data_IF_659415628654
#
_entry.id   IF_659415628654
#
_cell.length_a   1.000
_cell.length_b   1.000
_cell.length_c   1.000
_cell.angle_alpha   90.00
_cell.angle_beta   90.00
_cell.angle_gamma   90.00
#
_symmetry.space_group_name_H-M   'P 1'
#
loop_
_entity.id
_entity.type
_entity.pdbx_description
1 polymer ?
#
# COMPACT_ATOMS: atom_id res chain seq x y z
N UNK A 1 -50.91 28.78 -13.05
CA UNK A 1 -52.04 28.13 -13.34
C UNK A 1 -51.95 26.90 -13.31
N UNK A 2 -50.14 26.39 -14.59
CA UNK A 2 -49.82 25.25 -14.39
C UNK A 2 -49.59 24.27 -13.19
N UNK A 3 -48.41 24.80 -12.62
CA UNK A 3 -48.30 24.16 -10.87
C UNK A 3 -49.17 24.04 -10.23
N UNK A 4 -50.20 24.32 -9.92
CA UNK A 4 -51.16 24.35 -9.43
C UNK A 4 -52.20 22.87 -9.75
N UNK A 5 -52.45 22.76 -11.05
CA UNK A 5 -52.72 21.66 -11.59
C UNK A 5 -52.13 20.50 -11.64
N UNK A 6 -50.74 20.34 -11.68
CA UNK A 6 -49.92 19.60 -11.71
C UNK A 6 -49.81 19.24 -9.93
N UNK A 7 -49.54 19.68 -8.74
CA UNK A 7 -49.98 19.74 -7.72
C UNK A 7 -51.14 19.18 -7.10
N UNK A 8 -52.19 19.87 -7.63
CA UNK A 8 -53.42 19.11 -7.31
C UNK A 8 -53.45 17.66 -7.48
N UNK A 9 -53.28 17.33 -9.13
CA UNK A 9 -53.07 16.19 -9.56
C UNK A 9 -52.09 15.24 -9.14
N UNK A 10 -51.40 15.43 -8.43
CA UNK A 10 -50.37 15.25 -7.51
C UNK A 10 -51.00 14.60 -6.46
N UNK A 11 -51.62 15.51 -5.45
CA UNK A 11 -52.03 14.97 -4.65
C UNK A 11 -53.58 14.29 -4.13
N UNK A 12 -53.84 14.01 -5.41
CA UNK A 12 -54.95 13.45 -5.56
C UNK A 12 -54.14 11.47 -5.28
N UNK A 13 -53.29 11.25 -5.87
CA UNK A 13 -53.20 10.03 -5.89
C UNK A 13 -51.39 9.89 -5.03
N UNK A 14 -52.00 10.04 -3.64
CA UNK A 14 -50.41 10.06 -2.95
C UNK A 14 -49.54 8.79 -2.61
N UNK A 15 -50.92 8.03 -2.68
CA UNK A 15 -50.43 6.55 -1.97
C UNK A 15 -49.06 6.11 -3.37
N UNK A 16 -49.15 6.18 -4.42
CA UNK A 16 -48.70 5.78 -5.61
C UNK A 16 -47.70 7.07 -6.10
N UNK A 17 -47.87 8.03 -5.33
CA UNK A 17 -46.53 9.08 -5.52
C UNK A 17 -45.36 8.52 -4.30
N UNK A 18 -45.53 7.97 -2.95
CA UNK A 18 -44.85 7.74 -2.00
C UNK A 18 -44.12 6.61 -2.31
N UNK A 19 -45.18 5.69 -3.06
CA UNK A 19 -43.77 4.02 -3.09
C UNK A 19 -43.18 5.22 -4.23
N UNK A 20 -43.66 5.62 -5.63
CA UNK A 20 -42.52 6.24 -6.53
C UNK A 20 -41.00 6.96 -6.33
N UNK A 21 -41.41 7.32 -5.11
CA UNK A 21 -40.57 8.36 -4.47
C UNK A 21 -39.62 7.53 -3.78
N UNK A 22 -40.46 6.44 -2.75
CA UNK A 22 -39.36 5.46 -2.17
C UNK A 22 -38.55 4.46 -3.08
N UNK A 23 -39.00 4.33 -4.15
CA UNK A 23 -38.21 3.45 -5.23
C UNK A 23 -37.52 4.11 -5.78
N UNK A 24 -37.46 5.73 -6.00
CA UNK A 24 -36.54 6.70 -6.36
C UNK A 24 -35.44 6.71 -5.77
N UNK A 25 -35.81 6.62 -3.86
CA UNK A 25 -34.77 6.93 -3.62
C UNK A 25 -33.68 6.02 -3.02
N UNK A 26 -35.06 5.01 -2.81
CA UNK A 26 -33.78 3.66 -2.83
C UNK A 26 -32.59 3.24 -4.04
N UNK A 27 -33.35 3.57 -5.14
CA UNK A 27 -32.05 3.44 -6.56
C UNK A 27 -31.42 4.68 -6.26
N UNK A 28 -31.44 5.74 -5.95
CA UNK A 28 -30.50 6.51 -5.42
C UNK A 28 -29.56 6.69 -4.25
N UNK A 29 -30.21 6.04 -3.01
CA UNK A 29 -29.21 5.25 -2.16
C UNK A 29 -27.94 4.03 -2.37
N UNK A 30 -28.96 3.46 -3.14
CA UNK A 30 -27.67 2.15 -3.82
C UNK A 30 -27.05 2.27 -4.87
N UNK A 31 -27.02 3.43 -5.59
CA UNK A 31 -25.80 3.87 -6.98
C UNK A 31 -24.70 5.05 -5.90
N UNK A 32 -25.41 5.86 -4.93
CA UNK A 32 -24.47 6.40 -3.87
C UNK A 32 -23.59 5.79 -3.02
N UNK A 33 -24.09 4.46 -2.49
CA UNK A 33 -23.62 3.50 -1.79
C UNK A 33 -22.59 2.97 -2.46
N UNK A 34 -22.72 2.11 -3.57
CA UNK A 34 -21.79 1.53 -4.28
C UNK A 34 -20.66 2.72 -4.87
N UNK A 35 -20.90 3.75 -5.81
CA UNK A 35 -20.06 4.97 -5.62
C UNK A 35 -19.37 5.28 -4.58
N UNK A 36 -20.16 5.46 -3.59
CA UNK A 36 -18.63 5.95 -2.01
C UNK A 36 -17.98 3.95 -1.89
N UNK A 37 -18.48 3.51 -1.87
CA UNK A 37 -17.47 2.15 -1.87
C UNK A 37 -16.06 1.97 -2.97
N UNK A 38 -16.84 2.22 -4.03
CA UNK A 38 -15.92 2.24 -5.30
C UNK A 38 -14.75 3.29 -5.04
N UNK A 39 -15.31 4.10 -4.02
CA UNK A 39 -13.55 5.58 -4.39
C UNK A 39 -13.29 5.47 -2.98
N UNK A 40 -13.54 4.61 -2.15
CA UNK A 40 -13.04 4.49 -0.89
C UNK A 40 -11.80 3.59 -0.83
N UNK A 41 -12.58 2.47 -1.55
CA UNK A 41 -11.44 1.41 -1.68
C UNK A 41 -10.12 1.65 -2.48
N UNK A 42 -10.20 1.88 -3.59
CA UNK A 42 -8.72 2.43 -3.97
C UNK A 42 -8.01 2.97 -3.30
N UNK A 43 -8.37 3.69 -2.25
CA UNK A 43 -7.40 4.75 -1.28
C UNK A 43 -6.73 3.74 -0.49
N UNK A 44 -8.07 2.70 0.28
CA UNK A 44 -7.27 1.90 1.26
C UNK A 44 -6.76 0.88 0.68
N UNK A 45 -6.83 0.16 -0.78
CA UNK A 45 -6.18 -0.48 -1.10
C UNK A 45 -4.46 0.06 -1.64
N UNK A 46 -4.57 1.38 -2.05
CA UNK A 46 -3.03 1.87 -1.81
C UNK A 46 -2.46 1.47 -0.51
N UNK A 47 -3.16 1.96 0.40
CA UNK A 47 -2.45 2.42 1.59
C UNK A 47 -2.22 0.95 2.05
N UNK A 48 -3.32 -0.26 2.10
CA UNK A 48 -2.85 -1.65 2.23
C UNK A 48 -1.65 -2.40 1.10
N UNK A 49 -0.99 -2.05 0.16
CA UNK A 49 -0.04 -1.87 -0.40
C UNK A 49 1.35 -1.52 -0.32
N UNK A 50 0.92 -0.42 0.59
CA UNK A 50 2.07 0.06 0.58
C UNK A 50 2.67 -0.29 2.46
N UNK A 51 2.20 -0.89 3.42
CA UNK A 51 2.66 -1.71 4.28
C UNK A 51 3.00 -2.93 3.93
N UNK A 52 2.67 -3.47 2.85
CA UNK A 52 3.69 -4.72 2.32
C UNK A 52 5.20 -4.49 1.99
N UNK A 53 5.16 -2.88 2.25
CA UNK A 53 6.46 -2.56 1.24
C UNK A 53 6.81 -2.39 0.09
N UNK A 54 7.81 -2.46 -0.86
CA UNK A 54 8.51 -2.67 -2.14
C UNK A 54 7.70 -3.02 -2.77
N UNK A 55 6.84 -2.37 -3.42
CA UNK A 55 5.83 -2.63 -4.67
C UNK A 55 6.56 -3.00 -6.30
N UNK A 56 8.41 -2.42 -6.09
CA UNK A 56 9.02 -2.78 -7.41
C UNK A 56 10.22 -2.77 -6.70
N UNK A 57 10.76 -4.13 -7.63
CA UNK A 57 12.20 -4.16 -7.45
C UNK A 57 13.10 -4.20 -8.96
N UNK A 58 13.76 -3.39 -9.18
CA UNK A 58 14.55 -3.20 -10.30
C UNK A 58 16.23 -3.64 -9.63
N UNK A 59 16.27 -4.31 -10.60
CA UNK A 59 17.60 -5.54 -11.06
C UNK A 59 18.22 -5.29 -11.94
N UNK A 60 20.01 -5.01 -11.46
CA UNK A 60 20.61 -5.10 -13.19
C UNK A 60 20.75 -6.24 -13.71
N UNK A 61 21.26 -5.99 -14.82
CA UNK A 61 21.38 -7.10 -15.80
C UNK A 61 22.71 -8.02 -15.07
N UNK A 62 22.77 -9.45 -15.50
CA UNK A 62 23.62 -10.48 -14.78
C UNK A 62 25.55 -9.51 -14.66
N UNK A 63 25.31 -9.18 -13.39
CA UNK A 63 27.05 -9.16 -13.21
C UNK A 63 27.40 -7.44 -13.36
N UNK A 64 26.02 -7.14 -13.59
CA UNK A 64 25.80 -5.30 -13.00
C UNK A 64 25.33 -5.02 -11.64
N UNK A 65 25.64 -3.98 -11.55
CA UNK A 65 25.81 -2.77 -10.42
C UNK A 65 24.66 -1.70 -11.47
N UNK A 66 23.79 -0.78 -10.54
CA UNK A 66 23.23 -0.15 -11.03
C UNK A 66 23.78 1.01 -9.65
N UNK A 67 24.48 2.18 -10.65
CA UNK A 67 25.44 2.92 -9.36
C UNK A 67 24.00 4.14 -9.25
N UNK A 68 23.41 4.65 -9.57
CA UNK A 68 22.36 5.41 -9.40
C UNK A 68 20.58 4.88 -10.22
N UNK A 69 19.78 4.71 -9.47
CA UNK A 69 18.26 5.07 -9.65
C UNK A 69 17.35 6.04 -9.29
N UNK A 70 16.89 6.89 -10.07
CA UNK A 70 16.20 8.21 -9.62
C UNK A 70 14.77 8.12 -10.32
N UNK A 71 13.92 7.79 -9.80
CA UNK A 71 12.74 7.38 -9.48
C UNK A 71 11.81 8.13 -9.67
N UNK A 72 11.60 8.57 -11.33
CA UNK A 72 11.33 10.24 -11.61
C UNK A 72 9.67 10.06 -12.16
N UNK A 73 8.38 8.83 -11.36
CA UNK A 73 7.03 9.27 -11.58
C UNK A 73 6.67 9.66 -10.34
N UNK A 74 5.68 10.28 -10.29
CA UNK A 74 4.45 10.87 -9.57
C UNK A 74 3.64 9.88 -8.13
N UNK A 75 3.93 8.70 -8.49
CA UNK A 75 3.31 7.55 -8.30
C UNK A 75 4.36 7.06 -7.16
N UNK A 76 5.75 7.42 -7.46
CA UNK A 76 6.78 6.92 -6.86
C UNK A 76 7.20 7.73 -5.14
N UNK A 77 6.62 7.38 -4.27
CA UNK A 77 6.71 8.01 -2.72
C UNK A 77 7.87 7.95 -2.57
N UNK A 78 8.95 6.74 -2.74
CA UNK A 78 10.39 6.51 -2.35
C UNK A 78 10.88 5.26 -3.03
N UNK A 79 12.46 5.38 -3.02
CA UNK A 79 12.79 4.46 -3.39
C UNK A 79 14.40 3.84 -2.44
N UNK A 80 14.81 2.89 -2.41
CA UNK A 80 15.83 2.52 -1.50
C UNK A 80 16.80 1.36 -2.01
N UNK A 81 18.08 1.53 -1.89
CA UNK A 81 18.92 1.11 -2.53
C UNK A 81 19.39 0.25 -2.07
N UNK A 82 19.55 -1.53 -2.57
CA UNK A 82 19.79 -2.48 -2.05
C UNK A 82 21.26 -3.04 -2.53
N UNK A 83 22.64 -3.20 -1.85
CA UNK A 83 23.58 -3.91 -2.50
C UNK A 83 23.64 -5.24 -1.61
N UNK A 84 23.72 -6.35 -2.55
CA UNK A 84 23.21 -7.74 -2.26
C UNK A 84 24.65 -8.31 -2.51
N UNK A 85 25.61 -9.25 -1.64
CA UNK A 85 26.81 -9.82 -1.90
C UNK A 85 26.45 -10.43 -0.73
N UNK A 86 26.98 -12.01 -1.49
CA UNK A 86 27.42 -13.22 -0.36
C UNK A 86 29.33 -12.92 0.65
N UNK A 87 29.39 -13.29 1.50
CA UNK A 87 30.43 -13.55 2.60
C UNK A 87 30.34 -14.64 3.48
N UNK A 88 32.05 -14.72 3.59
CA UNK A 88 32.01 -16.14 3.84
C UNK A 88 32.15 -15.06 6.12
N UNK A 89 31.84 -16.23 6.37
CA UNK A 89 31.87 -16.28 7.90
C UNK A 89 31.85 -17.67 8.65
N UNK A 90 33.43 -17.85 9.49
CA UNK A 90 33.47 -19.21 9.71
C UNK A 90 33.04 -20.46 8.96
N UNK A 91 33.87 -20.04 7.63
CA UNK A 91 33.31 -21.44 6.89
C UNK A 91 32.02 -21.47 5.77
N UNK A 92 30.83 -20.32 6.59
CA UNK A 92 30.15 -20.74 6.06
C UNK A 92 29.31 -19.38 4.90
N UNK A 93 29.21 -19.65 4.13
CA UNK A 93 28.90 -18.65 2.98
C UNK A 93 27.14 -17.55 3.21
N UNK A 94 26.94 -16.77 3.60
CA UNK A 94 25.91 -15.60 4.08
C UNK A 94 25.31 -14.83 3.49
N UNK A 95 24.60 -14.59 2.74
CA UNK A 95 23.68 -13.43 1.80
C UNK A 95 23.84 -12.04 2.79
N UNK A 96 24.54 -11.18 2.08
CA UNK A 96 24.62 -9.59 2.93
C UNK A 96 23.64 -8.79 2.13
N UNK A 97 23.15 -8.01 2.81
CA UNK A 97 22.38 -6.44 1.43
C UNK A 97 22.72 -5.34 3.05
N UNK A 98 23.44 -4.58 1.77
CA UNK A 98 23.84 -3.36 2.46
C UNK A 98 22.84 -1.89 1.89
N UNK A 99 22.56 -1.39 2.82
CA UNK A 99 21.12 -0.17 2.49
C UNK A 99 21.45 1.08 3.73
N UNK A 100 21.05 1.62 3.14
CA UNK A 100 20.26 3.07 4.48
C UNK A 100 19.13 2.37 5.46
N UNK A 101 19.36 1.74 6.77
CA UNK A 101 19.01 1.35 7.18
C UNK A 101 17.64 1.79 7.78
N UNK A 102 17.46 3.08 7.69
CA UNK A 102 16.66 4.27 7.97
C UNK A 102 15.38 4.62 6.88
N UNK A 103 15.85 4.53 6.22
CA UNK A 103 15.41 5.03 4.60
C UNK A 103 14.71 3.64 4.52
N UNK A 104 15.07 1.97 4.38
CA UNK A 104 14.73 0.86 4.53
C UNK A 104 13.44 0.33 5.58
N UNK A 105 13.83 0.72 6.59
CA UNK A 105 12.76 0.61 7.72
C UNK A 105 11.39 1.25 7.37
N UNK A 106 11.80 2.86 7.03
CA UNK A 106 10.67 3.32 6.27
C UNK A 106 9.83 3.03 5.67
N UNK A 107 10.39 2.70 4.56
CA UNK A 107 10.00 1.45 3.39
C UNK A 107 9.46 0.06 3.71
N UNK A 108 9.82 -0.24 4.89
CA UNK A 108 9.10 -1.75 5.30
C UNK A 108 8.43 -1.50 6.41
N UNK A 109 7.16 -1.19 6.61
CA UNK A 109 6.71 -0.74 7.98
C UNK A 109 6.34 -2.53 8.92
N UNK A 110 6.32 -3.32 8.08
CA UNK A 110 6.31 -4.99 8.97
C UNK A 110 7.27 -5.10 9.00
N UNK A 111 8.78 -4.73 9.09
CA UNK A 111 9.77 -5.13 9.95
C UNK A 111 9.60 -4.93 11.19
N UNK A 112 9.87 -6.47 11.90
CA UNK A 112 10.29 -6.56 13.68
C UNK A 112 11.27 -6.77 13.43
N UNK A 113 11.70 -5.50 14.39
CA UNK A 113 13.28 -5.33 14.88
C UNK A 113 12.83 -5.19 16.58
N UNK A 114 13.75 -6.44 16.88
CA UNK A 114 14.07 -6.61 18.52
C UNK A 114 14.91 -5.79 18.66
N UNK A 115 14.75 -4.71 19.44
CA UNK A 115 16.23 -3.97 20.19
C UNK A 115 16.67 -2.31 19.58
N UNK A 116 17.39 -1.91 18.91
CA UNK A 116 17.60 -0.72 18.40
C UNK A 116 18.61 -1.04 17.00
N UNK A 117 17.98 0.05 16.17
CA UNK A 117 18.90 -0.28 14.89
C UNK A 117 20.37 -0.17 15.13
N UNK A 118 20.98 -0.96 14.33
CA UNK A 118 22.53 -1.09 14.28
C UNK A 118 23.67 0.04 14.16
N UNK A 119 24.11 0.64 14.62
CA UNK A 119 25.15 1.30 14.61
C UNK A 119 26.28 1.39 13.96
N UNK A 120 27.66 1.99 13.60
CA UNK A 120 28.55 2.06 12.53
C UNK A 120 29.38 0.21 12.73
N UNK A 121 29.59 -0.47 11.88
CA UNK A 121 30.54 -1.43 11.90
C UNK A 121 29.10 -2.77 12.56
N UNK A 122 28.18 -2.73 12.91
CA UNK A 122 26.69 -3.03 13.66
C UNK A 122 26.50 -3.96 12.60
N UNK A 123 25.73 -5.09 12.54
CA UNK A 123 24.77 -5.67 11.29
C UNK A 123 23.30 -6.19 12.02
N UNK A 124 22.73 -6.18 11.45
CA UNK A 124 20.68 -6.34 11.85
C UNK A 124 20.78 -7.87 10.99
N UNK A 125 21.21 -9.43 12.30
CA UNK A 125 21.09 -10.34 11.74
C UNK A 125 19.52 -10.50 11.66
N UNK A 126 19.29 -11.25 9.99
CA UNK A 126 17.81 -12.02 10.69
C UNK A 126 17.61 -13.11 11.32
N UNK A 127 16.40 -13.21 11.81
CA UNK A 127 16.12 -14.40 12.85
C UNK A 127 16.73 -15.83 12.77
N UNK A 128 16.51 -16.13 11.52
CA UNK A 128 17.27 -17.54 11.25
C UNK A 128 18.93 -17.54 11.00
N UNK A 129 19.47 -16.42 10.90
CA UNK A 129 20.76 -16.32 10.76
C UNK A 129 21.33 -15.83 12.08
N UNK A 130 20.27 -15.11 13.32
CA UNK A 130 20.49 -14.97 14.51
C UNK A 130 20.43 -16.45 15.26
N UNK A 131 19.93 -17.33 15.28
CA UNK A 131 19.72 -18.39 15.97
C UNK A 131 20.86 -19.44 15.67
N UNK A 132 21.61 -19.18 14.76
CA UNK A 132 22.34 -20.37 13.88
C UNK A 132 23.92 -20.62 14.77
N UNK A 133 23.89 -21.64 15.40
CA UNK A 133 25.25 -21.65 15.71
C UNK A 133 26.34 -20.98 14.96
N UNK A 134 27.49 -20.11 15.72
CA UNK A 134 28.19 -19.95 14.71
C UNK A 134 29.68 -20.57 15.14
N UNK A 135 30.03 -21.14 15.82
CA UNK A 135 31.09 -22.02 16.42
C UNK A 135 31.87 -22.73 15.04
#
# INVERSE_FOLDING_TARGET
>A
MFTRLVTKSLRVRRERLLISIIAVMLGAAMVTSLMTISLDIREQMGKELRSYGANLVVLPGEGEYINQFNATHNSIIGSVSFLYFKAGVNAKKIDFAGADLEAARKMNPWWHIEGALPGQQELLPGINAAKKPWA
#
